data_IF_356848878746
#
_entry.id   IF_356848878746
#
_cell.length_a   1.000
_cell.length_b   1.000
_cell.length_c   1.000
_cell.angle_alpha   90.00
_cell.angle_beta   90.00
_cell.angle_gamma   90.00
#
_symmetry.space_group_name_H-M   'P 1'
#
loop_
_entity.id
_entity.type
_entity.pdbx_description
1 polymer ?
#
# COMPACT_ATOMS: atom_id res chain seq x y z
N UNK A 1 -2.14 32.98 4.95
CA UNK A 1 -3.28 32.92 3.59
C UNK A 1 -2.19 32.33 2.65
N UNK A 2 -1.30 32.14 2.67
CA UNK A 2 -0.10 31.70 1.74
C UNK A 2 -0.36 30.33 0.86
N UNK A 3 -1.17 29.16 1.76
CA UNK A 3 -1.17 28.19 1.10
C UNK A 3 -1.98 27.66 0.31
N UNK A 4 -3.45 28.83 0.42
CA UNK A 4 -4.60 28.99 -0.80
C UNK A 4 -4.09 29.25 -2.04
N UNK A 5 -3.48 30.00 -2.59
CA UNK A 5 -3.06 30.91 -3.31
C UNK A 5 -1.57 29.42 -3.99
N UNK A 6 -1.08 28.83 -3.85
CA UNK A 6 -0.38 28.05 -3.67
C UNK A 6 -0.80 26.63 -4.53
N UNK A 7 -2.08 26.32 -3.70
CA UNK A 7 -3.25 25.42 -4.11
C UNK A 7 -3.74 25.77 -5.25
N UNK A 8 -4.62 26.97 -5.25
CA UNK A 8 -5.28 27.60 -6.41
C UNK A 8 -4.23 27.28 -7.81
N UNK A 9 -3.32 27.65 -7.69
CA UNK A 9 -2.50 27.96 -8.91
C UNK A 9 -1.47 26.84 -9.00
N UNK A 10 -1.23 25.35 -8.29
CA UNK A 10 -0.90 24.07 -8.50
C UNK A 10 -2.30 23.63 -9.16
N UNK A 11 -3.28 23.74 -8.55
CA UNK A 11 -4.91 23.62 -9.68
C UNK A 11 -4.80 24.13 -10.63
N UNK A 12 -4.22 25.31 -11.02
CA UNK A 12 -4.50 25.65 -12.49
C UNK A 12 -3.54 25.14 -13.23
N UNK A 13 -2.09 24.95 -12.83
CA UNK A 13 -0.80 24.29 -13.47
C UNK A 13 -1.20 22.90 -13.66
N UNK A 14 -1.91 22.25 -13.13
CA UNK A 14 -2.46 20.56 -13.22
C UNK A 14 -3.60 20.36 -14.26
N UNK A 15 -4.36 21.64 -14.20
CA UNK A 15 -5.34 21.73 -15.60
C UNK A 15 -4.67 22.13 -17.04
N UNK A 16 -3.77 22.80 -16.99
CA UNK A 16 -2.94 23.63 -18.04
C UNK A 16 -1.89 22.29 -18.55
N UNK A 17 -2.39 21.09 -19.62
CA UNK A 17 -1.49 20.82 -20.08
C UNK A 17 -2.24 19.46 -20.88
N UNK A 18 -1.95 20.30 -22.07
CA UNK A 18 -2.26 19.23 -23.48
C UNK A 18 -2.96 18.40 -23.62
N UNK A 19 -3.08 17.79 -25.14
CA UNK A 19 -4.49 16.63 -25.01
C UNK A 19 -4.21 15.28 -24.20
N UNK A 20 -2.96 15.11 -23.67
CA UNK A 20 -2.52 14.27 -22.90
C UNK A 20 -2.94 14.44 -21.56
N UNK A 21 -3.90 15.19 -21.49
CA UNK A 21 -4.16 15.83 -19.91
C UNK A 21 -4.95 14.75 -19.07
N UNK A 22 -5.74 13.86 -19.34
CA UNK A 22 -6.45 12.82 -18.90
C UNK A 22 -5.76 11.68 -17.90
N UNK A 23 -4.96 11.11 -19.13
CA UNK A 23 -4.22 9.87 -18.14
C UNK A 23 -2.90 10.35 -17.60
N UNK A 24 -2.29 11.36 -17.38
CA UNK A 24 -1.10 12.13 -16.56
C UNK A 24 -2.11 12.25 -15.31
N UNK A 25 -3.28 13.16 -15.25
CA UNK A 25 -4.33 13.18 -13.95
C UNK A 25 -4.24 11.82 -13.24
N UNK A 26 -5.03 10.90 -13.67
CA UNK A 26 -5.32 9.94 -13.34
C UNK A 26 -4.42 8.91 -12.65
N UNK A 27 -2.96 9.21 -13.50
CA UNK A 27 -1.48 8.95 -12.66
C UNK A 27 -0.90 9.48 -11.65
N UNK A 28 -1.41 10.32 -11.66
CA UNK A 28 -1.32 11.37 -10.40
C UNK A 28 -2.28 11.35 -8.95
N UNK A 29 -3.54 11.16 -9.85
CA UNK A 29 -4.37 10.61 -8.64
C UNK A 29 -4.20 9.19 -7.79
N UNK A 30 -3.58 8.41 -8.85
CA UNK A 30 -3.57 7.01 -8.41
C UNK A 30 -2.09 7.11 -7.23
N UNK A 31 -1.29 7.46 -7.72
CA UNK A 31 -0.22 7.74 -6.93
C UNK A 31 -0.45 8.12 -5.14
N UNK A 32 -1.29 9.49 -5.24
CA UNK A 32 -1.98 10.68 -4.15
C UNK A 32 -2.44 8.98 -3.13
N UNK A 33 -3.86 8.76 -3.85
CA UNK A 33 -4.21 7.51 -3.10
C UNK A 33 -3.35 6.37 -2.78
N UNK A 34 -2.23 5.84 -3.62
CA UNK A 34 -1.30 5.14 -2.86
C UNK A 34 -0.23 5.40 -1.65
N UNK A 35 -0.07 7.16 -1.58
CA UNK A 35 0.71 7.43 -0.71
C UNK A 35 -0.12 7.62 0.84
N UNK A 36 -1.71 8.25 0.36
CA UNK A 36 -2.84 7.96 1.90
C UNK A 36 -2.72 6.83 1.93
N UNK A 37 -3.34 5.79 1.12
CA UNK A 37 -2.99 3.89 1.74
C UNK A 37 -1.75 3.57 2.02
N UNK A 38 -0.67 4.16 2.56
CA UNK A 38 1.02 3.60 2.61
C UNK A 38 0.48 4.23 4.06
N UNK A 39 0.28 5.37 4.80
CA UNK A 39 0.70 5.86 5.58
C UNK A 39 -0.47 5.23 6.82
N UNK A 40 -1.88 5.15 5.83
CA UNK A 40 -2.78 4.52 7.31
C UNK A 40 -2.41 2.90 7.39
N UNK A 41 -1.49 2.40 6.55
CA UNK A 41 -0.88 0.83 7.09
C UNK A 41 0.18 1.06 7.86
N UNK A 42 1.19 2.14 7.88
CA UNK A 42 1.87 2.53 8.56
C UNK A 42 1.19 2.88 10.17
N UNK A 43 0.39 3.54 9.96
CA UNK A 43 -0.18 4.27 11.13
C UNK A 43 -0.94 2.86 12.21
N UNK A 44 -1.53 1.64 11.32
CA UNK A 44 -2.34 0.86 11.80
C UNK A 44 -1.33 0.17 12.72
N UNK A 45 -0.09 -0.52 11.32
CA UNK A 45 1.06 -1.07 12.20
C UNK A 45 2.03 -0.65 13.34
N UNK A 46 1.77 0.44 13.83
CA UNK A 46 2.54 1.56 14.49
C UNK A 46 1.94 1.23 16.09
N UNK A 47 0.76 1.03 15.65
CA UNK A 47 -0.34 0.90 16.89
C UNK A 47 -0.20 -0.64 17.41
N UNK A 48 -0.05 -1.32 16.30
CA UNK A 48 -0.26 -3.33 16.64
C UNK A 48 1.38 -3.44 17.13
N UNK A 49 2.21 -2.35 16.92
CA UNK A 49 3.83 -3.23 17.40
C UNK A 49 3.89 -2.62 18.85
N UNK A 50 3.00 -1.17 19.42
CA UNK A 50 2.80 -0.96 20.36
C UNK A 50 1.98 -1.84 21.29
N UNK A 51 1.48 -2.26 20.89
CA UNK A 51 0.54 -3.28 21.92
C UNK A 51 1.44 -4.64 21.91
N UNK A 52 2.07 -4.78 20.77
CA UNK A 52 3.06 -6.09 20.91
C UNK A 52 4.39 -5.75 22.24
N UNK A 53 5.01 -4.52 21.71
CA UNK A 53 5.84 -4.44 23.01
C UNK A 53 5.18 -4.12 24.39
N UNK A 54 4.21 -4.19 24.82
CA UNK A 54 3.74 -3.80 25.90
C UNK A 54 3.53 -5.41 26.20
N UNK A 55 3.46 -6.43 25.71
CA UNK A 55 2.84 -7.70 26.19
C UNK A 55 4.04 -8.85 26.09
N UNK A 56 5.46 -8.04 26.27
CA UNK A 56 6.57 -8.79 26.16
C UNK A 56 6.69 -10.43 25.22
N UNK A 57 5.65 -10.30 24.14
CA UNK A 57 5.49 -11.39 22.98
C UNK A 57 6.90 -11.00 21.96
N UNK A 58 7.63 -11.58 21.66
CA UNK A 58 8.80 -11.37 20.61
C UNK A 58 7.68 -11.36 19.31
N UNK A 59 7.67 -9.71 18.93
CA UNK A 59 7.20 -9.47 17.17
C UNK A 59 7.41 -10.77 16.36
N UNK A 60 6.47 -11.31 15.59
CA UNK A 60 6.83 -12.02 14.72
C UNK A 60 7.39 -11.48 13.38
N UNK A 61 8.85 -12.24 12.66
CA UNK A 61 9.41 -11.50 12.07
C UNK A 61 9.01 -10.89 10.66
N UNK A 62 7.54 -11.79 9.96
CA UNK A 62 7.05 -11.36 8.93
C UNK A 62 6.04 -9.86 9.01
N UNK A 63 6.06 -9.09 10.66
CA UNK A 63 5.22 -8.17 10.51
C UNK A 63 6.71 -6.87 10.61
N UNK A 64 7.57 -6.82 11.18
CA UNK A 64 8.98 -6.31 11.31
C UNK A 64 8.98 -6.09 9.86
N UNK A 65 9.33 -7.30 8.67
CA UNK A 65 9.53 -7.07 7.20
C UNK A 65 8.34 -6.65 6.61
N UNK A 66 7.04 -6.49 6.43
CA UNK A 66 5.83 -6.01 6.24
C UNK A 66 6.34 -4.32 6.45
N UNK A 67 6.17 -3.78 7.84
CA UNK A 67 6.58 -2.85 7.49
C UNK A 67 7.77 -2.02 7.19
N UNK A 68 8.97 -2.36 6.93
CA UNK A 68 10.35 -2.19 6.52
C UNK A 68 9.62 -1.53 4.93
N UNK A 69 8.86 -2.98 4.44
CA UNK A 69 8.75 -2.86 3.22
C UNK A 69 7.75 -2.09 3.02
N UNK A 70 7.22 -1.68 3.91
CA UNK A 70 6.17 -0.04 3.56
C UNK A 70 6.62 1.17 3.87
N UNK A 71 7.65 0.84 4.36
CA UNK A 71 8.35 2.24 4.26
C UNK A 71 9.04 2.79 3.31
N UNK A 72 9.71 1.65 2.81
CA UNK A 72 10.40 1.39 1.53
C UNK A 72 9.52 2.08 0.36
N UNK A 73 8.23 1.24 0.39
CA UNK A 73 7.05 1.98 -0.63
C UNK A 73 6.69 3.07 -0.93
N UNK A 74 6.58 3.52 0.39
CA UNK A 74 6.24 5.37 0.54
C UNK A 74 7.06 5.96 0.04
N UNK A 75 8.71 5.94 0.54
CA UNK A 75 9.94 6.68 -0.09
C UNK A 75 9.77 6.16 -1.51
N UNK A 76 9.50 5.31 -2.00
CA UNK A 76 9.36 5.00 -3.59
C UNK A 76 8.25 5.82 -4.45
N UNK A 77 7.09 5.61 -3.85
CA UNK A 77 5.73 6.06 -4.84
C UNK A 77 6.38 7.95 -4.40
N UNK A 78 6.78 8.33 -3.08
CA UNK A 78 6.88 9.59 -3.32
C UNK A 78 8.38 10.05 -4.14
N UNK A 79 8.92 9.40 -3.96
CA UNK A 79 10.34 10.19 -4.96
C UNK A 79 9.53 10.12 -6.48
N UNK A 80 9.11 8.82 -6.97
CA UNK A 80 8.64 9.04 -8.16
C UNK A 80 7.48 9.88 -8.56
N UNK A 81 6.91 10.15 -7.54
CA UNK A 81 6.05 11.81 -7.52
C UNK A 81 6.44 12.54 -7.78
N UNK A 82 7.52 12.76 -7.09
CA UNK A 82 7.92 14.17 -7.52
C UNK A 82 9.22 14.12 -8.65
N UNK A 83 9.78 12.88 -8.86
CA UNK A 83 10.49 13.27 -10.27
C UNK A 83 9.17 12.97 -11.52
N UNK A 84 8.15 12.27 -11.78
CA UNK A 84 7.28 12.71 -12.92
C UNK A 84 6.78 14.15 -13.02
N UNK A 85 6.54 15.36 -11.93
CA UNK A 85 6.38 16.44 -11.91
C UNK A 85 7.12 17.36 -12.30
N UNK A 86 8.71 16.48 -11.91
CA UNK A 86 9.88 17.43 -12.65
C UNK A 86 10.27 16.78 -13.98
N UNK A 87 9.80 16.35 -14.56
CA UNK A 87 9.41 15.56 -16.16
C UNK A 87 10.72 14.88 -16.61
N UNK A 88 11.74 14.62 -15.48
CA UNK A 88 13.26 14.05 -15.21
C UNK A 88 13.02 12.40 -15.65
N UNK A 89 11.64 11.29 -15.58
CA UNK A 89 11.69 10.29 -15.87
C UNK A 89 11.27 9.66 -17.67
N UNK A 90 12.47 8.91 -17.53
CA UNK A 90 12.22 7.91 -18.51
C UNK A 90 10.98 7.17 -18.48
N UNK A 91 9.56 7.21 -18.49
CA UNK A 91 8.88 6.35 -18.63
C UNK A 91 8.73 5.01 -18.20
N UNK A 92 10.00 4.10 -19.10
CA UNK A 92 10.26 2.79 -18.97
C UNK A 92 10.98 2.31 -17.94
N UNK A 93 11.42 3.22 -17.18
CA UNK A 93 12.33 2.82 -15.78
C UNK A 93 10.93 2.47 -14.93
N UNK A 94 10.43 4.13 -14.80
CA UNK A 94 9.03 3.75 -13.56
C UNK A 94 8.14 2.60 -14.05
N UNK A 95 7.73 2.09 -15.19
CA UNK A 95 7.26 1.20 -15.25
C UNK A 95 7.46 -0.03 -14.99
N UNK A 96 9.09 -0.32 -14.92
CA UNK A 96 9.83 -1.37 -14.69
C UNK A 96 9.64 -1.41 -13.09
N UNK A 97 9.67 -0.17 -12.51
CA UNK A 97 10.13 -0.36 -10.98
C UNK A 97 8.61 -0.65 -10.63
N UNK A 98 7.47 -0.15 -11.07
CA UNK A 98 5.59 -0.25 -10.50
C UNK A 98 5.79 -1.76 -10.81
N UNK A 99 6.35 -2.67 -12.06
CA UNK A 99 6.56 -4.07 -11.71
C UNK A 99 6.59 -4.76 -10.79
N UNK A 100 8.16 -4.42 -10.14
CA UNK A 100 8.79 -5.20 -9.29
C UNK A 100 7.95 -4.31 -7.82
N UNK A 101 7.13 -3.51 -7.77
CA UNK A 101 6.54 -2.68 -6.64
C UNK A 101 4.86 -3.90 -6.84
N UNK A 102 4.14 -4.36 -7.79
CA UNK A 102 3.04 -4.62 -7.98
C UNK A 102 3.54 -6.56 -7.28
N UNK A 103 4.70 -6.79 -7.60
CA UNK A 103 5.22 -8.22 -7.19
C UNK A 103 5.06 -8.32 -5.84
N UNK A 104 5.68 -6.93 -5.34
CA UNK A 104 5.98 -6.94 -3.79
C UNK A 104 4.72 -7.04 -3.14
N UNK A 105 3.85 -6.22 -3.76
CA UNK A 105 2.48 -6.17 -2.67
C UNK A 105 1.62 -7.29 -3.03
N UNK A 106 1.59 -8.28 -3.79
CA UNK A 106 0.70 -8.96 -4.25
C UNK A 106 1.16 -10.45 -3.63
N UNK A 107 2.42 -10.16 -3.22
CA UNK A 107 3.36 -11.32 -2.31
C UNK A 107 3.22 -11.26 -1.00
N UNK A 108 3.14 -10.05 -0.46
CA UNK A 108 2.54 -9.32 0.99
C UNK A 108 0.84 -9.52 1.52
N UNK A 109 0.24 -9.31 0.04
CA UNK A 109 -1.20 -10.00 0.28
C UNK A 109 -1.36 -11.00 0.26
N UNK A 110 -0.54 -12.44 -0.25
CA UNK A 110 -0.37 -13.56 -0.31
C UNK A 110 -0.16 -14.61 1.15
N UNK A 111 0.93 -13.69 1.52
CA UNK A 111 1.76 -14.35 2.58
C UNK A 111 1.08 -13.54 3.98
N UNK A 112 0.37 -12.54 3.71
CA UNK A 112 -0.83 -11.84 4.97
C UNK A 112 -2.18 -12.61 4.58
N UNK A 113 -2.58 -12.73 3.72
CA UNK A 113 -3.66 -13.19 3.61
C UNK A 113 -4.11 -15.13 3.90
N UNK A 114 -3.19 -15.56 3.68
CA UNK A 114 -3.01 -17.19 4.39
C UNK A 114 -3.83 -17.54 5.35
N UNK A 115 -2.88 -16.38 6.44
CA UNK A 115 -3.19 -15.79 7.95
C UNK A 115 -4.74 -15.31 7.83
N UNK A 116 -5.51 -14.35 7.61
CA UNK A 116 -6.45 -14.11 7.90
C UNK A 116 -7.47 -14.47 7.23
N UNK A 117 -7.41 -15.46 6.23
CA UNK A 117 -8.83 -15.94 6.31
C UNK A 117 -9.94 -17.03 6.77
N UNK A 118 -8.80 -17.65 7.86
CA UNK A 118 -9.26 -18.79 8.47
C UNK A 118 -9.49 -18.04 10.29
N UNK A 119 -9.40 -16.77 10.14
CA UNK A 119 -9.73 -16.44 11.33
C UNK A 119 -10.86 -15.41 11.31
N UNK A 120 -11.95 -15.96 12.40
CA UNK A 120 -13.44 -15.12 12.62
C UNK A 120 -13.25 -14.33 13.96
N UNK A 121 -12.67 -12.51 13.71
CA UNK A 121 -12.11 -11.68 14.37
C UNK A 121 -13.66 -11.87 15.61
N UNK A 122 -15.12 -12.25 14.93
CA UNK A 122 -16.06 -11.95 15.94
C UNK A 122 -16.24 -12.73 17.33
N UNK A 123 -15.36 -14.05 17.12
CA UNK A 123 -15.10 -15.27 18.11
C UNK A 123 -13.90 -14.99 18.94
N UNK A 124 -13.30 -13.95 18.98
CA UNK A 124 -12.36 -13.20 19.99
C UNK A 124 -12.91 -12.36 20.91
N UNK A 125 -12.52 -12.53 22.53
CA UNK A 125 -13.05 -11.24 23.20
C UNK A 125 -12.59 -9.99 22.69
N UNK A 126 -13.41 -9.13 22.94
CA UNK A 126 -13.10 -7.71 23.30
C UNK A 126 -11.73 -7.14 23.88
N UNK A 127 -11.49 -8.13 24.30
CA UNK A 127 -10.82 -6.65 25.62
C UNK A 127 -10.13 -8.21 26.61
N UNK A 128 -8.79 -8.02 26.52
CA UNK A 128 -7.87 -9.39 27.05
C UNK A 128 -8.02 -8.44 28.15
N UNK A 129 -8.99 -8.37 29.34
CA UNK A 129 -8.96 -7.83 30.96
C UNK A 129 -8.66 -9.46 31.56
N UNK A 130 -7.23 -9.40 31.44
CA UNK A 130 -6.14 -10.05 32.55
C UNK A 130 -6.11 -11.34 33.34
N UNK A 131 -7.26 -11.92 33.55
CA UNK A 131 -7.61 -12.80 34.25
C UNK A 131 -8.82 -13.71 34.34
N UNK A 132 -9.72 -13.71 32.90
CA UNK A 132 -10.51 -14.58 32.89
C UNK A 132 -10.38 -15.16 31.37
N UNK A 133 -9.55 -15.04 30.74
CA UNK A 133 -8.88 -15.62 29.31
C UNK A 133 -8.11 -16.57 29.50
N UNK A 134 -7.09 -17.41 30.19
CA UNK A 134 -6.38 -18.39 30.12
C UNK A 134 -7.29 -19.16 30.12
N UNK A 135 -8.43 -20.17 30.52
CA UNK A 135 -9.27 -21.19 30.13
C UNK A 135 -10.15 -21.10 29.07
N UNK A 136 -10.55 -19.99 28.48
CA UNK A 136 -11.28 -20.12 27.22
C UNK A 136 -10.34 -19.87 26.19
N UNK A 137 -9.16 -19.27 26.58
CA UNK A 137 -7.73 -19.39 25.40
C UNK A 137 -7.51 -20.72 25.36
N UNK A 138 -7.09 -21.56 26.20
CA UNK A 138 -6.46 -22.76 26.28
C UNK A 138 -7.07 -23.71 25.33
N UNK A 139 -8.53 -24.19 25.49
CA UNK A 139 -9.63 -24.51 24.58
C UNK A 139 -9.64 -24.12 23.23
N UNK A 140 -9.80 -23.07 22.93
CA UNK A 140 -9.80 -22.24 21.50
C UNK A 140 -8.18 -22.91 20.93
N UNK A 141 -7.44 -22.36 21.82
CA UNK A 141 -5.78 -22.89 21.27
C UNK A 141 -5.42 -23.84 21.29
N UNK A 142 -6.13 -24.71 22.16
CA UNK A 142 -5.97 -26.40 21.01
C UNK A 142 -6.28 -26.74 19.88
N UNK A 143 -7.13 -25.86 19.45
CA UNK A 143 -7.37 -26.01 18.14
C UNK A 143 -6.82 -25.33 17.23
N UNK A 144 -6.45 -23.48 17.78
CA UNK A 144 -5.84 -22.73 16.54
C UNK A 144 -4.00 -23.15 16.71
N UNK A 145 -3.32 -23.82 17.72
CA UNK A 145 -2.13 -24.10 17.84
C UNK A 145 -1.70 -24.90 17.46
N UNK A 146 -1.98 -25.47 16.74
CA UNK A 146 -1.53 -26.66 16.09
C UNK A 146 -1.12 -26.08 14.46
N UNK A 147 -0.84 -24.73 14.38
CA UNK A 147 -0.84 -24.24 13.02
C UNK A 147 -0.14 -22.79 13.47
N UNK A 148 0.48 -22.41 14.87
CA UNK A 148 1.30 -21.25 15.70
C UNK A 148 1.27 -20.18 14.84
N UNK A 149 -0.69 -19.83 15.58
CA UNK A 149 -1.10 -18.48 14.91
C UNK A 149 -1.56 -17.41 15.78
N UNK A 150 -1.66 -17.79 17.11
CA UNK A 150 -2.07 -17.06 18.25
C UNK A 150 -0.99 -15.91 18.30
N UNK A 151 0.22 -16.16 18.12
CA UNK A 151 1.64 -15.02 18.19
C UNK A 151 1.33 -14.21 17.41
N UNK A 152 0.27 -14.03 16.12
CA UNK A 152 0.25 -12.49 15.26
C UNK A 152 -1.09 -12.33 15.42
N UNK A 153 -2.29 -13.15 15.88
CA UNK A 153 -3.38 -12.16 16.43
C UNK A 153 -3.21 -11.48 17.66
N UNK A 154 -2.01 -11.24 18.47
CA UNK A 154 -2.21 -10.53 19.76
C UNK A 154 -3.76 -11.02 20.71
N UNK A 155 -4.47 -12.29 20.16
CA UNK A 155 -5.20 -12.74 21.24
C UNK A 155 -6.74 -11.87 21.54
N UNK A 156 -6.35 -11.08 20.56
CA UNK A 156 -7.68 -9.57 20.53
C UNK A 156 -8.40 -8.95 19.37
N UNK A 157 -9.71 -8.92 19.52
CA UNK A 157 -10.67 -8.40 18.36
C UNK A 157 -10.27 -7.33 17.83
N UNK A 158 -9.71 -6.38 18.54
CA UNK A 158 -9.35 -5.07 18.24
C UNK A 158 -7.92 -5.49 17.05
N UNK A 159 -6.84 -5.87 17.40
CA UNK A 159 -5.74 -6.49 16.65
C UNK A 159 -6.09 -7.35 15.16
N UNK A 160 -7.26 -7.95 15.45
CA UNK A 160 -7.33 -8.44 14.44
C UNK A 160 -8.50 -7.44 13.39
N UNK A 161 -8.92 -6.91 13.76
CA UNK A 161 -9.48 -6.10 12.88
C UNK A 161 -8.94 -4.81 12.35
N UNK A 162 -7.26 -4.63 12.66
CA UNK A 162 -6.50 -3.96 12.34
C UNK A 162 -5.50 -4.97 11.14
N UNK A 163 -5.44 -6.05 11.82
CA UNK A 163 -4.79 -6.73 10.76
C UNK A 163 -5.89 -7.05 9.32
N UNK A 164 -6.81 -7.07 9.51
CA UNK A 164 -7.87 -7.26 8.91
C UNK A 164 -7.65 -6.14 7.36
N UNK A 165 -8.08 -4.67 7.96
CA UNK A 165 -8.05 -3.51 7.24
C UNK A 165 -6.56 -3.36 6.63
N UNK A 166 -5.43 -3.66 7.19
CA UNK A 166 -4.27 -3.75 6.59
C UNK A 166 -4.04 -4.88 5.00
N UNK A 167 -4.79 -5.70 5.32
CA UNK A 167 -4.72 -6.74 4.38
C UNK A 167 -5.50 -6.02 2.90
N UNK A 168 -6.55 -5.61 3.40
CA UNK A 168 -7.20 -4.67 2.02
C UNK A 168 -6.79 -3.32 1.87
N UNK A 169 -6.08 -2.93 2.51
CA UNK A 169 -5.34 -2.03 1.80
C UNK A 169 -4.46 -2.60 1.18
N UNK A 170 -3.43 -3.35 1.12
CA UNK A 170 -2.67 -4.15 0.50
C UNK A 170 -3.14 -4.24 -1.10
N UNK A 171 -4.30 -5.02 -0.97
CA UNK A 171 -5.36 -5.29 -2.36
C UNK A 171 -5.70 -4.09 -2.78
N UNK A 172 -5.61 -3.34 -2.43
CA UNK A 172 -6.47 -1.46 -2.93
C UNK A 172 -5.01 -0.96 -3.46
N UNK A 173 -4.23 -0.95 -2.51
CA UNK A 173 -2.67 -0.68 -3.34
C UNK A 173 -2.07 -1.63 -4.79
N UNK A 174 -2.74 -2.41 -4.59
CA UNK A 174 -2.22 -3.90 -5.99
C UNK A 174 -2.63 -3.17 -7.03
N UNK A 175 -4.40 -2.97 -6.77
CA UNK A 175 -5.25 -2.40 -7.76
C UNK A 175 -5.09 -0.87 -8.69
N UNK A 176 -4.09 0.07 -7.44
CA UNK A 176 -3.80 0.67 -8.08
C UNK A 176 -2.33 1.58 -8.71
N UNK A 177 -1.93 0.56 -8.20
CA UNK A 177 0.07 0.32 -8.69
C UNK A 177 -0.57 -0.50 -10.28
N UNK A 178 -1.49 -1.39 -10.35
CA UNK A 178 -2.01 -1.88 -12.13
C UNK A 178 -2.82 -0.55 -12.84
N UNK A 179 -3.71 0.32 -12.23
CA UNK A 179 -3.75 1.65 -12.78
C UNK A 179 -2.74 2.35 -13.24
N UNK A 180 -1.87 2.70 -12.46
CA UNK A 180 -0.24 3.55 -12.75
C UNK A 180 0.48 2.62 -13.47
N UNK A 181 0.90 1.47 -13.83
CA UNK A 181 1.60 0.32 -14.71
C UNK A 181 1.14 1.22 -15.78
N UNK A 182 -0.28 0.46 -16.29
CA UNK A 182 -1.25 0.84 -17.40
C UNK A 182 -1.18 2.75 -17.70
N UNK A 183 -1.11 3.24 -17.24
CA UNK A 183 -1.33 4.86 -17.48
C UNK A 183 0.47 5.16 -18.11
N UNK A 184 1.11 4.57 -17.37
CA UNK A 184 2.76 4.43 -17.51
C UNK A 184 3.27 4.27 -19.12
N UNK A 185 2.46 2.94 -19.51
CA UNK A 185 2.45 1.99 -20.74
C UNK A 185 2.17 2.72 -22.05
N UNK A 186 0.45 3.77 -21.80
CA UNK A 186 -0.16 4.18 -22.84
C UNK A 186 0.71 5.61 -23.15
N UNK A 187 1.32 5.99 -22.14
CA UNK A 187 2.35 7.39 -22.04
C UNK A 187 3.46 6.94 -23.05
N UNK A 188 4.22 6.14 -22.42
CA UNK A 188 5.03 5.59 -22.78
C UNK A 188 4.78 5.44 -24.57
N UNK A 189 3.89 4.43 -25.11
CA UNK A 189 3.29 4.49 -26.38
C UNK A 189 3.09 5.85 -26.90
N UNK A 190 2.64 6.42 -26.62
CA UNK A 190 2.23 7.78 -27.15
C UNK A 190 3.31 8.53 -27.54
N UNK A 191 4.24 8.59 -26.55
CA UNK A 191 6.08 9.49 -26.77
C UNK A 191 6.75 8.69 -28.03
N UNK A 192 6.72 7.54 -28.44
CA UNK A 192 6.86 6.64 -29.07
C UNK A 192 6.28 7.10 -30.73
N UNK A 193 4.62 6.73 -30.82
CA UNK A 193 4.06 7.21 -31.56
C UNK A 193 3.92 8.94 -32.36
N UNK A 194 4.48 9.56 -31.51
CA UNK A 194 4.57 11.03 -31.57
C UNK A 194 5.93 11.43 -32.26
N UNK A 195 7.36 10.76 -31.98
CA UNK A 195 8.21 10.56 -33.29
C UNK A 195 8.03 10.16 -34.04
N UNK A 196 7.47 9.23 -34.41
CA UNK A 196 6.98 8.73 -35.67
C UNK A 196 6.59 9.07 -36.65
N UNK A 197 5.64 10.56 -36.56
CA UNK A 197 4.82 10.92 -37.28
C UNK A 197 5.87 12.44 -37.96
N UNK A 198 6.72 12.73 -37.08
CA UNK A 198 7.57 13.59 -37.68
C UNK A 198 8.59 13.37 -39.25
N UNK A 199 8.68 12.17 -39.40
CA UNK A 199 9.64 11.66 -40.34
C UNK A 199 9.02 11.30 -41.87
N UNK A 200 7.11 11.84 -42.00
CA UNK A 200 7.31 11.65 -43.16
C UNK A 200 6.26 13.09 -43.80
N UNK A 201 6.68 13.59 -43.44
CA UNK A 201 6.60 15.14 -43.62
C UNK A 201 7.42 15.90 -44.53
N UNK A 202 8.95 15.52 -45.10
CA UNK A 202 9.97 15.66 -45.73
C UNK A 202 9.96 15.15 -46.59
N UNK A 203 9.31 14.87 -47.54
CA UNK A 203 9.10 14.71 -49.13
C UNK A 203 8.40 15.03 -50.18
#
# INVERSE_FOLDING_TARGET
MTIGKTFASWRQNMFKMGPYRHIGATFSVARIFQMIALIAIIGLAANFVSTLAYKTTTPPSLLIAALAVAVMAFFYVFVTYICYKAEYILFLVLAGLDILFLLGAVLLVYFVGKPLSYLNCAALPASATGAQTKSFIEEVAQNVQKQGYYDFAGGSTSTCLELKAVWGFCFALSVLACVTLICSGIMWRMKKTGSTGLKTGEA
#
